data_IF_448073864169
#
_entry.id   IF_448073864169
#
_cell.length_a   1.000
_cell.length_b   1.000
_cell.length_c   1.000
_cell.angle_alpha   90.00
_cell.angle_beta   90.00
_cell.angle_gamma   90.00
#
_symmetry.space_group_name_H-M   'P 1'
#
loop_
_entity.id
_entity.type
_entity.pdbx_description
1 polymer ?
#
# COMPACT_ATOMS: atom_id res chain seq x y z
N UNK A 1 18.04 23.97 9.74
CA UNK A 1 17.13 22.70 9.49
C UNK A 1 15.31 23.57 9.71
N UNK A 2 14.69 23.31 8.57
CA UNK A 2 13.47 23.24 8.32
C UNK A 2 12.66 22.73 9.47
N UNK A 3 12.27 23.14 10.52
CA UNK A 3 11.32 22.98 11.30
C UNK A 3 9.64 21.70 10.20
N UNK A 4 9.77 20.56 10.53
CA UNK A 4 8.72 19.76 10.17
C UNK A 4 7.46 19.88 11.26
N UNK A 5 6.74 20.43 11.34
CA UNK A 5 5.29 19.67 11.88
C UNK A 5 4.63 19.09 11.97
N UNK A 6 5.12 17.89 12.36
CA UNK A 6 4.15 16.26 12.12
C UNK A 6 3.97 16.27 10.18
N UNK A 7 3.33 14.83 10.13
CA UNK A 7 2.43 14.55 9.43
C UNK A 7 0.91 14.29 9.90
N UNK A 8 0.05 14.83 8.60
CA UNK A 8 -1.33 14.44 8.66
C UNK A 8 -1.87 13.51 6.92
N UNK A 9 -2.60 12.83 6.87
CA UNK A 9 -3.31 12.40 6.08
C UNK A 9 -4.84 12.84 5.57
N UNK A 10 -4.71 12.69 4.21
CA UNK A 10 -6.15 12.79 4.01
C UNK A 10 -6.83 11.72 3.07
N UNK A 11 -7.74 11.16 2.62
CA UNK A 11 -8.75 10.90 2.03
C UNK A 11 -8.61 11.40 0.65
N UNK A 12 -8.39 11.14 -0.43
CA UNK A 12 -8.68 11.53 -1.92
C UNK A 12 -9.98 11.81 -1.72
N UNK A 13 -10.76 11.08 -1.66
CA UNK A 13 -12.30 11.27 -1.30
C UNK A 13 -12.78 12.72 -1.08
N UNK A 14 -12.29 13.37 0.20
CA UNK A 14 -12.67 14.25 0.96
C UNK A 14 -12.12 15.78 0.12
N UNK A 15 -10.62 15.24 -0.17
CA UNK A 15 -9.83 15.97 -0.90
C UNK A 15 -10.86 16.97 -1.91
N UNK A 16 -11.29 15.96 -3.13
CA UNK A 16 -12.25 15.88 -4.12
C UNK A 16 -13.45 16.77 -3.62
N UNK A 17 -13.97 16.23 -2.57
CA UNK A 17 -15.33 17.27 -1.96
C UNK A 17 -14.89 18.52 -1.89
N UNK A 18 -13.61 18.81 -1.02
CA UNK A 18 -13.53 20.25 -1.00
C UNK A 18 -12.61 21.15 -1.68
N UNK A 19 -12.18 20.80 -2.25
CA UNK A 19 -11.20 20.94 -3.11
C UNK A 19 -11.73 21.43 -4.76
N UNK A 20 -12.92 20.22 -5.32
CA UNK A 20 -12.73 19.87 -6.28
C UNK A 20 -11.67 19.29 -7.19
N UNK A 21 -12.39 18.87 -8.32
CA UNK A 21 -11.31 18.03 -9.27
C UNK A 21 -10.13 18.81 -9.80
N UNK A 22 -10.19 20.17 -10.00
CA UNK A 22 -9.31 20.83 -10.63
C UNK A 22 -8.30 20.77 -10.04
N UNK A 23 -8.25 21.79 -8.51
CA UNK A 23 -7.21 21.57 -7.57
C UNK A 23 -6.76 20.61 -7.14
N UNK A 24 -7.71 19.52 -6.80
CA UNK A 24 -6.94 18.67 -6.42
C UNK A 24 -6.43 17.64 -7.87
N UNK A 25 -6.86 17.89 -8.74
CA UNK A 25 -5.51 16.92 -9.94
C UNK A 25 -4.20 18.27 -9.99
N UNK A 26 -4.12 19.54 -9.48
CA UNK A 26 -2.66 19.64 -10.12
C UNK A 26 -2.35 18.86 -8.51
N UNK A 27 -2.46 19.35 -7.44
CA UNK A 27 -2.02 18.37 -6.40
C UNK A 27 -1.55 17.07 -6.66
N UNK A 28 -2.16 16.33 -7.25
CA UNK A 28 -1.31 14.96 -7.79
C UNK A 28 -0.54 15.09 -8.69
N UNK A 29 -0.96 16.38 -9.49
CA UNK A 29 0.21 16.02 -10.65
C UNK A 29 1.85 16.84 -10.54
N UNK A 30 1.81 17.18 -9.22
CA UNK A 30 2.90 17.74 -8.54
C UNK A 30 3.89 16.60 -7.85
N UNK A 31 3.19 15.80 -7.96
CA UNK A 31 3.75 14.08 -7.13
C UNK A 31 4.85 13.22 -8.26
N UNK A 32 6.12 12.95 -8.16
CA UNK A 32 6.79 12.78 -8.67
C UNK A 32 7.64 11.43 -7.88
N UNK A 33 7.91 10.39 -8.64
CA UNK A 33 8.51 9.01 -8.30
C UNK A 33 9.52 8.50 -9.11
N UNK A 34 10.25 9.03 -9.52
CA UNK A 34 11.03 8.41 -10.93
C UNK A 34 11.78 7.11 -10.11
N UNK A 35 12.04 6.23 -8.92
CA UNK A 35 12.24 5.15 -8.72
C UNK A 35 11.26 4.20 -9.34
N UNK A 36 9.79 4.61 -9.17
CA UNK A 36 8.53 3.70 -9.69
C UNK A 36 8.07 4.60 -10.70
N UNK A 37 7.56 4.60 -12.12
CA UNK A 37 6.74 5.02 -12.93
C UNK A 37 5.48 4.48 -12.49
N UNK A 38 5.05 3.29 -12.40
CA UNK A 38 3.59 3.01 -11.94
C UNK A 38 2.74 3.44 -10.66
N UNK A 39 4.08 3.61 -9.69
CA UNK A 39 3.62 4.66 -8.18
C UNK A 39 3.38 6.06 -9.00
N UNK A 40 4.08 6.48 -9.41
CA UNK A 40 3.42 7.78 -10.00
C UNK A 40 2.55 8.12 -11.23
N UNK A 41 2.61 7.25 -12.28
CA UNK A 41 1.43 7.28 -13.01
C UNK A 41 0.01 6.95 -12.24
N UNK A 42 -0.25 5.95 -11.56
CA UNK A 42 -1.31 5.66 -10.30
C UNK A 42 -2.00 6.81 -10.05
N UNK A 43 -0.94 7.44 -9.63
CA UNK A 43 -1.24 8.84 -8.52
C UNK A 43 -2.04 10.06 -9.71
N UNK A 44 -0.95 10.09 -10.42
CA UNK A 44 -1.34 11.38 -11.73
C UNK A 44 -3.05 10.77 -12.31
N UNK A 45 -3.14 9.73 -13.20
CA UNK A 45 -4.18 9.73 -13.71
C UNK A 45 -4.91 8.43 -13.73
N UNK A 46 -4.86 7.54 -12.43
CA UNK A 46 -5.77 6.74 -12.03
C UNK A 46 -6.26 7.12 -10.84
N UNK A 47 -6.13 7.48 -9.62
CA UNK A 47 -6.25 7.29 -8.29
C UNK A 47 -7.90 8.16 -8.33
N UNK A 48 -8.07 9.38 -9.32
CA UNK A 48 -9.13 9.91 -8.87
C UNK A 48 -10.14 8.87 -9.32
N UNK A 49 -10.01 8.37 -10.64
CA UNK A 49 -11.11 7.63 -11.23
C UNK A 49 -10.98 6.24 -10.24
N UNK A 50 -10.43 5.76 -9.80
CA UNK A 50 -10.41 4.67 -8.82
C UNK A 50 -10.97 4.85 -8.07
N UNK A 51 -10.53 5.95 -6.61
CA UNK A 51 -11.40 6.63 -5.80
C UNK A 51 -13.08 6.28 -6.26
N UNK A 52 -13.25 7.05 -7.57
CA UNK A 52 -14.42 6.86 -7.52
C UNK A 52 -15.68 6.00 -8.12
N UNK A 53 -14.80 5.08 -8.73
CA UNK A 53 -15.53 3.53 -8.69
C UNK A 53 -15.55 2.58 -7.51
N UNK A 54 -14.67 3.08 -6.49
CA UNK A 54 -14.69 2.64 -5.06
C UNK A 54 -13.45 1.07 -5.57
N UNK A 55 -13.13 0.93 -6.64
CA UNK A 55 -11.75 0.16 -6.58
C UNK A 55 -10.53 0.29 -5.46
N UNK A 56 -10.29 1.63 -5.05
CA UNK A 56 -9.54 1.75 -4.14
C UNK A 56 -9.67 2.75 -3.17
N UNK A 57 -9.11 2.93 -2.39
CA UNK A 57 -9.43 4.41 -1.12
C UNK A 57 -7.65 4.59 -1.13
N UNK A 58 -7.37 6.25 -1.87
CA UNK A 58 -5.96 6.92 -1.58
C UNK A 58 -5.87 7.66 -1.00
N UNK A 59 -5.46 7.68 0.00
CA UNK A 59 -4.85 8.74 0.79
C UNK A 59 -3.41 9.55 1.01
N UNK A 60 -3.82 10.53 0.51
CA UNK A 60 -2.50 11.62 0.70
C UNK A 60 -1.81 12.08 2.03
N UNK A 61 -0.26 11.79 1.85
CA UNK A 61 0.28 12.67 3.11
C UNK A 61 0.91 13.78 3.17
N UNK A 62 0.66 14.48 3.84
CA UNK A 62 1.20 15.81 3.87
C UNK A 62 1.82 16.26 5.10
N UNK A 63 2.72 17.22 5.00
CA UNK A 63 3.71 17.71 5.76
C UNK A 63 3.29 19.42 5.67
N UNK A 64 3.52 20.06 7.01
CA UNK A 64 3.89 21.66 6.85
C UNK A 64 5.57 22.00 6.79
N UNK A 65 5.90 22.26 5.49
CA UNK A 65 7.11 22.51 5.22
C UNK A 65 8.06 24.05 4.99
N UNK A 66 8.56 25.15 5.41
CA UNK A 66 9.03 26.05 4.99
C UNK A 66 7.43 27.04 4.90
N UNK A 67 6.60 26.89 5.80
CA UNK A 67 5.41 27.49 6.24
C UNK A 67 4.24 27.21 4.91
N UNK A 68 4.43 26.21 4.45
CA UNK A 68 3.45 25.76 3.21
C UNK A 68 3.01 24.04 3.72
N UNK A 69 2.21 23.85 2.87
CA UNK A 69 1.66 22.31 3.17
C UNK A 69 2.23 22.00 1.77
N UNK A 70 2.65 20.81 2.07
CA UNK A 70 3.69 20.65 0.95
C UNK A 70 2.93 18.66 1.39
N UNK A 71 2.90 17.80 -0.25
CA UNK A 71 2.32 16.41 -0.55
C UNK A 71 4.01 15.70 -0.40
N UNK A 72 3.69 15.25 0.35
CA UNK A 72 5.24 14.17 0.87
C UNK A 72 5.15 12.80 0.46
N UNK A 73 4.29 11.91 0.45
CA UNK A 73 3.72 10.63 -0.40
C UNK A 73 2.24 10.59 0.14
N UNK A 74 2.15 9.33 -0.51
CA UNK A 74 0.96 8.59 -0.91
C UNK A 74 0.83 6.80 -0.60
N UNK A 75 -0.50 6.52 0.08
CA UNK A 75 -0.70 4.94 -0.55
C UNK A 75 -2.03 4.72 -0.63
N UNK A 76 -2.42 3.98 -1.43
CA UNK A 76 -3.95 3.30 -1.60
C UNK A 76 -4.29 1.83 -1.66
N UNK A 77 -5.48 1.80 -0.55
CA UNK A 77 -6.03 0.85 -0.10
C UNK A 77 -6.58 -0.32 -1.20
N UNK A 78 -6.88 -1.44 -1.45
CA UNK A 78 -7.97 -1.78 -2.13
C UNK A 78 -8.30 -3.19 -1.01
N UNK A 79 -9.45 -3.68 -1.24
CA UNK A 79 -9.34 -5.52 -0.51
C UNK A 79 -8.87 -6.26 -2.02
N UNK A 80 -8.11 -8.04 -1.85
CA UNK A 80 -7.96 -8.62 -2.02
C UNK A 80 -8.59 -9.85 -2.20
N UNK A 81 -8.88 -10.70 -2.58
CA UNK A 81 -8.74 -11.94 -2.94
C UNK A 81 -7.63 -12.70 -2.53
N UNK A 82 -7.46 -13.75 -1.65
CA UNK A 82 -6.07 -14.08 -1.89
C UNK A 82 -6.44 -15.82 -1.53
N UNK A 83 -5.17 -16.69 -2.38
CA UNK A 83 -5.62 -18.03 -2.18
C UNK A 83 -4.13 -18.42 -1.89
N UNK A 84 -3.74 -19.36 -0.79
CA UNK A 84 -2.44 -19.35 -0.47
C UNK A 84 -2.33 -20.89 -0.14
N UNK A 85 -1.60 -22.02 -0.84
CA UNK A 85 -1.12 -22.93 -0.34
C UNK A 85 -0.56 -23.14 0.71
N UNK A 86 -1.42 -24.24 1.39
CA UNK A 86 -0.71 -24.73 3.09
C UNK A 86 0.58 -24.97 2.95
N UNK A 87 1.35 -25.69 1.77
CA UNK A 87 2.65 -26.12 1.79
C UNK A 87 3.66 -24.82 2.36
N UNK A 88 3.19 -23.85 1.27
CA UNK A 88 3.84 -22.42 1.70
C UNK A 88 4.55 -21.68 2.59
N UNK A 89 3.19 -22.42 3.96
CA UNK A 89 3.14 -22.12 5.53
C UNK A 89 4.06 -22.53 6.40
N UNK A 90 4.54 -21.90 7.15
CA UNK A 90 5.05 -22.46 8.29
C UNK A 90 3.73 -22.65 9.16
N UNK A 91 3.69 -23.64 10.11
CA UNK A 91 2.92 -24.59 11.29
C UNK A 91 2.28 -23.22 11.80
N UNK A 92 2.63 -22.35 12.17
CA UNK A 92 2.74 -20.97 13.02
C UNK A 92 1.51 -20.00 12.30
N UNK A 93 1.79 -19.67 10.88
CA UNK A 93 1.35 -19.31 9.90
C UNK A 93 -0.14 -20.02 9.24
N UNK A 94 -0.12 -21.10 9.16
CA UNK A 94 -1.25 -21.80 9.10
C UNK A 94 -2.61 -22.20 10.49
N UNK A 95 -1.67 -21.77 11.88
CA UNK A 95 -2.35 -21.83 12.75
C UNK A 95 -3.15 -20.17 12.59
N UNK A 96 -2.58 -19.12 12.51
CA UNK A 96 -2.96 -18.07 12.26
C UNK A 96 -4.37 -17.90 11.31
N UNK A 97 -3.82 -18.14 9.65
CA UNK A 97 -5.19 -18.53 8.91
C UNK A 97 -6.14 -18.99 9.02
N UNK A 98 -6.04 -20.37 9.99
CA UNK A 98 -7.47 -20.75 10.11
C UNK A 98 -8.17 -20.44 10.95
N UNK A 99 -8.19 -18.75 11.44
CA UNK A 99 -8.77 -17.86 12.53
C UNK A 99 -9.77 -16.91 11.49
N UNK A 100 -8.82 -16.76 10.52
CA UNK A 100 -9.85 -15.86 9.45
C UNK A 100 -9.71 -15.90 7.70
N UNK A 101 -9.18 -17.48 7.90
CA UNK A 101 -9.38 -18.12 5.75
C UNK A 101 -10.54 -18.89 6.27
N UNK A 102 -11.41 -19.31 5.16
CA UNK A 102 -11.96 -20.95 4.47
C UNK A 102 -10.60 -21.35 4.24
N UNK A 103 -10.72 -22.87 4.85
CA UNK A 103 -9.34 -23.60 4.05
C UNK A 103 -10.57 -24.94 4.00
N UNK A 104 -9.94 -25.01 2.24
CA UNK A 104 -10.18 -26.07 1.30
C UNK A 104 -9.69 -27.44 1.95
N UNK A 105 -9.78 -28.10 2.15
CA UNK A 105 -8.97 -29.54 2.70
C UNK A 105 -8.92 -30.48 1.05
N UNK A 106 -9.46 -30.16 0.42
CA UNK A 106 -8.60 -31.09 -0.80
C UNK A 106 -8.08 -30.18 -1.58
N UNK A 107 -8.07 -29.36 -2.11
CA UNK A 107 -6.85 -28.00 -2.23
C UNK A 107 -5.78 -27.95 -1.44
N UNK A 108 -5.97 -28.28 -0.06
CA UNK A 108 -5.34 -27.77 0.83
C UNK A 108 -4.89 -26.41 0.80
N UNK A 109 -5.90 -25.75 0.62
CA UNK A 109 -5.62 -24.40 0.42
C UNK A 109 -6.18 -23.51 1.84
N UNK A 110 -5.88 -22.02 2.02
CA UNK A 110 -6.36 -20.67 2.39
C UNK A 110 -7.15 -20.12 1.50
N UNK A 111 -8.28 -19.53 1.61
CA UNK A 111 -9.18 -18.12 0.53
C UNK A 111 -9.32 -17.13 1.57
N UNK A 112 -8.94 -16.46 1.56
CA UNK A 112 -9.32 -14.80 2.78
C UNK A 112 -9.26 -13.63 1.72
N UNK A 113 -9.89 -12.62 2.20
CA UNK A 113 -9.62 -10.99 1.62
C UNK A 113 -9.20 -10.18 2.75
N UNK A 114 -8.26 -9.92 1.60
CA UNK A 114 -7.54 -8.80 3.01
C UNK A 114 -7.14 -7.47 2.03
N UNK A 115 -7.14 -6.69 3.33
CA UNK A 115 -6.58 -4.99 3.05
C UNK A 115 -5.57 -5.16 1.95
N UNK A 116 -5.13 -4.45 0.63
CA UNK A 116 -4.58 -4.90 0.18
C UNK A 116 -3.61 -3.06 -0.09
N UNK A 117 -2.22 -3.14 0.54
CA UNK A 117 -1.61 -1.81 0.01
C UNK A 117 -0.76 -2.13 -1.41
N UNK A 118 -1.79 -1.56 -2.48
CA UNK A 118 -1.37 -1.78 -3.87
C UNK A 118 -0.77 -0.81 -4.37
N UNK A 119 -0.69 0.51 -3.61
CA UNK A 119 0.30 1.57 -4.17
C UNK A 119 1.29 1.89 -2.70
N UNK A 120 2.45 2.41 -2.83
CA UNK A 120 3.08 3.29 -1.90
C UNK A 120 4.48 3.64 -2.35
N UNK A 121 4.49 5.34 -1.95
CA UNK A 121 5.24 5.95 -2.67
C UNK A 121 5.48 7.71 -2.21
N UNK A 122 7.04 7.94 -2.26
CA UNK A 122 7.56 8.98 -1.18
C UNK A 122 7.55 10.28 -2.51
N UNK A 123 7.35 11.19 -2.10
CA UNK A 123 6.93 12.48 -3.49
C UNK A 123 8.72 12.93 -3.40
N UNK A 124 9.57 12.74 -4.69
CA UNK A 124 10.59 13.39 -4.78
C UNK A 124 10.90 14.61 -5.37
N UNK A 125 9.64 15.19 -5.62
CA UNK A 125 9.49 16.27 -6.13
C UNK A 125 9.92 17.60 -5.44
N UNK A 126 10.69 18.44 -4.91
CA UNK A 126 11.58 19.32 -4.46
C UNK A 126 12.12 18.68 -3.46
N UNK A 127 12.66 17.46 -3.55
CA UNK A 127 13.42 16.63 -2.81
C UNK A 127 12.42 16.32 -1.15
N UNK A 128 10.92 16.11 -1.57
CA UNK A 128 10.27 16.07 -0.67
C UNK A 128 10.07 14.65 -0.01
N UNK A 129 10.90 13.63 -0.77
CA UNK A 129 11.41 12.44 0.27
C UNK A 129 12.29 12.12 1.23
N UNK A 130 12.94 13.06 1.50
CA UNK A 130 13.46 13.50 2.87
C UNK A 130 12.84 13.88 3.64
N UNK A 131 11.44 14.20 3.75
CA UNK A 131 10.73 14.78 4.93
C UNK A 131 10.14 13.68 5.37
N UNK A 132 10.29 12.57 5.03
CA UNK A 132 9.41 11.22 5.61
C UNK A 132 10.04 9.69 5.16
N UNK A 133 10.33 8.61 6.00
CA UNK A 133 10.74 7.80 5.99
C UNK A 133 9.99 6.62 5.40
N UNK A 134 10.32 5.89 4.47
CA UNK A 134 9.53 4.59 3.86
C UNK A 134 8.94 3.94 5.11
N UNK A 135 9.43 3.99 6.09
CA UNK A 135 9.24 3.10 7.06
C UNK A 135 8.02 3.49 7.89
N UNK A 136 8.05 5.33 7.90
CA UNK A 136 7.04 5.88 8.80
C UNK A 136 5.63 5.73 7.60
N UNK A 137 5.83 6.29 6.45
CA UNK A 137 4.75 5.96 5.51
C UNK A 137 4.29 5.01 5.25
N UNK A 138 5.16 3.53 5.60
CA UNK A 138 4.78 2.10 5.42
C UNK A 138 3.65 2.02 6.76
N UNK A 139 4.20 2.82 7.87
CA UNK A 139 3.54 2.96 9.06
C UNK A 139 2.16 3.72 9.73
N UNK A 140 2.42 4.53 8.60
CA UNK A 140 0.67 5.15 8.73
C UNK A 140 -0.40 4.49 7.68
N UNK A 141 0.52 3.77 6.64
CA UNK A 141 -0.80 3.01 5.82
C UNK A 141 -1.07 1.96 6.73
N UNK A 142 0.09 1.20 7.76
CA UNK A 142 -0.19 -0.01 8.59
C UNK A 142 -1.66 0.27 9.45
N UNK A 143 -1.33 1.52 9.50
CA UNK A 143 -2.55 1.71 10.79
C UNK A 143 -3.46 2.62 10.09
N UNK A 144 -3.76 2.80 9.59
CA UNK A 144 -5.01 2.85 8.67
C UNK A 144 -5.65 1.85 7.99
N UNK A 145 -5.47 0.39 7.60
CA UNK A 145 -5.37 -0.86 7.56
C UNK A 145 -6.26 -1.33 9.10
N UNK A 146 -5.25 -1.61 10.30
CA UNK A 146 -5.45 -1.89 11.59
C UNK A 146 -7.23 -1.05 12.00
N UNK A 147 -7.42 0.39 11.60
CA UNK A 147 -8.70 1.07 12.03
C UNK A 147 -9.68 0.98 11.02
N UNK A 148 -9.49 0.37 9.79
CA UNK A 148 -10.73 -0.03 9.15
C UNK A 148 -10.73 -1.70 9.64
N UNK A 149 -10.21 -1.94 10.28
CA UNK A 149 -9.72 -3.83 10.69
C UNK A 149 -10.72 -3.64 11.92
N UNK A 150 -10.40 -2.55 12.86
CA UNK A 150 -10.93 -2.21 14.19
C UNK A 150 -12.76 -2.27 13.83
N UNK A 151 -13.25 -1.90 12.40
CA UNK A 151 -14.49 -1.44 12.55
C UNK A 151 -15.14 -3.21 11.14
N UNK A 152 -14.46 -3.53 10.68
CA UNK A 152 -14.53 -5.03 10.25
C UNK A 152 -14.43 -6.03 10.31
N UNK A 153 -13.30 -6.25 11.10
CA UNK A 153 -12.49 -7.67 11.39
C UNK A 153 -11.61 -7.76 10.76
N UNK A 154 -10.18 -8.45 11.06
CA UNK A 154 -9.08 -9.21 10.68
C UNK A 154 -7.74 -8.86 11.30
N UNK A 155 -6.67 -9.31 10.48
CA UNK A 155 -5.74 -8.85 11.59
C UNK A 155 -4.68 -8.78 10.85
N UNK A 156 -4.77 -8.94 9.47
CA UNK A 156 -3.68 -9.23 8.33
C UNK A 156 -3.92 -8.36 7.56
N UNK A 157 -2.43 -8.03 6.71
CA UNK A 157 -2.71 -6.53 5.91
C UNK A 157 -1.48 -7.91 4.50
N UNK A 158 -1.89 -7.13 3.32
CA UNK A 158 -1.12 -7.92 1.96
C UNK A 158 -0.77 -7.04 1.37
N UNK A 159 0.16 -7.25 0.38
CA UNK A 159 0.78 -6.10 -0.10
C UNK A 159 1.69 -7.28 -1.64
N UNK A 160 1.71 -6.71 -2.49
CA UNK A 160 2.77 -7.58 -3.99
C UNK A 160 4.17 -6.06 -4.29
N UNK A 161 4.78 -6.84 -4.30
CA UNK A 161 6.08 -5.93 -4.57
C UNK A 161 7.08 -6.56 -5.70
N UNK A 162 7.98 -6.20 -6.56
CA UNK A 162 9.00 -6.30 -7.03
C UNK A 162 9.83 -7.78 -6.72
N UNK A 163 10.51 -8.51 -7.07
CA UNK A 163 11.41 -9.34 -6.49
C UNK A 163 13.15 -8.56 -6.87
N UNK A 164 13.26 -7.52 -6.32
CA UNK A 164 14.74 -6.93 -5.75
C UNK A 164 14.82 -6.73 -4.68
N UNK A 165 16.36 -6.97 -4.22
CA UNK A 165 16.78 -6.45 -2.40
C UNK A 165 16.72 -5.88 -1.90
N UNK A 166 16.56 -4.59 -2.17
CA UNK A 166 16.18 -3.27 -1.51
C UNK A 166 14.45 -3.25 -1.15
N UNK A 167 13.71 -3.32 -2.07
CA UNK A 167 12.57 -3.56 -1.89
C UNK A 167 11.98 -4.29 -0.75
N UNK A 168 12.26 -5.70 -1.28
CA UNK A 168 12.10 -7.16 -0.31
C UNK A 168 12.56 -6.75 1.01
N UNK A 169 14.06 -6.83 1.30
CA UNK A 169 14.03 -6.36 2.47
C UNK A 169 13.49 -5.17 2.91
N UNK A 170 13.25 -4.12 2.41
CA UNK A 170 12.56 -2.87 3.24
C UNK A 170 11.11 -3.80 4.02
N UNK A 171 10.58 -4.71 3.07
CA UNK A 171 9.25 -5.47 3.75
C UNK A 171 8.95 -5.66 4.68
N UNK A 172 10.36 -6.95 4.63
CA UNK A 172 11.14 -8.17 5.63
C UNK A 172 11.22 -7.48 7.07
N UNK A 173 11.87 -6.45 7.16
CA UNK A 173 12.16 -5.50 8.47
C UNK A 173 11.40 -4.68 8.86
N UNK A 174 10.56 -4.24 7.94
CA UNK A 174 8.65 -4.28 8.56
C UNK A 174 7.82 -5.16 8.90
N UNK A 175 8.11 -6.29 9.13
CA UNK A 175 7.58 -7.20 9.77
C UNK A 175 6.27 -7.88 8.47
N UNK A 176 6.99 -7.99 7.12
CA UNK A 176 6.06 -8.63 6.20
C UNK A 176 6.97 -9.92 5.78
N UNK A 177 6.05 -10.87 5.65
CA UNK A 177 6.64 -12.50 5.41
C UNK A 177 6.12 -12.99 3.99
N UNK A 178 7.22 -13.08 3.01
CA UNK A 178 7.14 -13.59 1.51
C UNK A 178 6.81 -15.25 1.69
N UNK A 179 5.22 -15.46 1.25
CA UNK A 179 4.92 -16.60 1.03
C UNK A 179 5.01 -17.12 0.00
N UNK A 180 4.71 -16.33 -1.30
CA UNK A 180 4.63 -16.92 -2.66
C UNK A 180 5.09 -15.68 -3.79
N UNK A 181 4.93 -16.61 -5.13
CA UNK A 181 5.09 -15.66 -6.45
C UNK A 181 3.76 -15.80 -7.00
N UNK A 182 3.55 -14.27 -7.99
CA UNK A 182 2.34 -14.20 -8.42
C UNK A 182 2.62 -13.60 -10.11
N UNK A 183 2.66 -14.63 -11.23
CA UNK A 183 2.90 -13.94 -12.48
C UNK A 183 2.42 -12.73 -12.79
N UNK A 184 2.97 -11.65 -13.57
CA UNK A 184 2.53 -10.80 -13.53
C UNK A 184 1.11 -10.32 -14.77
N UNK A 185 -0.03 -10.31 -14.52
CA UNK A 185 -1.22 -9.84 -15.31
C UNK A 185 -0.71 -9.38 -17.11
N UNK A 186 -1.22 -9.26 -18.03
CA UNK A 186 -0.93 -8.87 -18.89
C UNK A 186 -0.50 -7.48 -19.05
N UNK A 187 -1.58 -6.48 -18.24
CA UNK A 187 -1.19 -5.08 -18.24
C UNK A 187 -0.34 -4.42 -17.26
N UNK A 188 0.39 -5.73 -16.56
CA UNK A 188 1.49 -5.28 -15.15
C UNK A 188 2.81 -5.61 -16.49
N UNK A 189 2.96 -6.20 -17.09
CA UNK A 189 4.20 -6.60 -18.20
C UNK A 189 5.06 -5.84 -18.33
N UNK A 190 5.01 -4.22 -18.97
CA UNK A 190 5.31 -3.44 -19.05
C UNK A 190 6.03 -2.37 -17.89
N UNK A 191 5.46 -2.42 -16.98
CA UNK A 191 5.56 -1.75 -15.94
C UNK A 191 6.47 -2.48 -14.70
N UNK A 192 7.02 -3.71 -14.74
CA UNK A 192 7.37 -4.37 -13.77
C UNK A 192 8.99 -4.95 -14.79
N UNK A 193 10.06 -4.97 -13.99
CA UNK A 193 11.41 -4.86 -14.21
C UNK A 193 11.52 -6.66 -13.33
N UNK A 194 10.59 -7.53 -13.14
CA UNK A 194 10.65 -8.81 -12.60
C UNK A 194 9.53 -9.24 -13.54
N UNK A 195 9.85 -10.88 -14.05
CA UNK A 195 8.77 -11.56 -14.45
C UNK A 195 7.31 -12.27 -13.46
N UNK A 196 7.41 -11.49 -12.19
CA UNK A 196 6.43 -12.12 -10.97
C UNK A 196 6.19 -10.82 -10.12
N UNK A 197 5.48 -10.69 -9.14
CA UNK A 197 5.70 -10.17 -8.11
C UNK A 197 5.56 -10.66 -6.86
N UNK A 198 6.46 -10.49 -5.93
CA UNK A 198 6.47 -11.14 -4.61
C UNK A 198 5.07 -10.88 -3.58
N UNK A 199 4.46 -11.83 -3.13
CA UNK A 199 3.43 -12.06 -2.52
C UNK A 199 3.57 -12.02 -0.94
N UNK A 200 3.22 -10.80 0.19
CA UNK A 200 3.49 -10.88 1.33
C UNK A 200 2.92 -10.28 1.80
N UNK A 201 2.96 -10.72 3.10
CA UNK A 201 1.58 -10.95 4.11
C UNK A 201 1.96 -10.21 5.47
N UNK A 202 1.57 -9.32 6.08
CA UNK A 202 2.08 -8.85 7.60
C UNK A 202 1.00 -9.63 8.49
N UNK A 203 1.01 -9.97 9.51
CA UNK A 203 -0.24 -10.09 10.84
C UNK A 203 0.59 -8.84 12.02
N UNK A 204 -0.64 -8.41 12.12
CA UNK A 204 -1.29 -7.20 13.11
C UNK A 204 -0.79 -8.12 14.42
N UNK A 205 0.06 -8.07 15.73
CA UNK A 205 -0.02 -8.63 16.97
C UNK A 205 -1.12 -7.54 17.39
N UNK A 206 -1.55 -7.81 18.72
CA UNK A 206 -2.47 -7.15 19.90
C UNK A 206 -0.99 -6.00 20.22
N UNK A 207 -1.44 -5.06 20.72
CA UNK A 207 -0.67 -4.46 21.30
C UNK A 207 -0.16 -4.76 22.74
#
# INVERSE_FOLDING_TARGET
>A
MAEITGFWQSNLRDLLAELGEESTSEILSAFECPLNPDVQSFLREKAILFSRHGYASTYLVFASYQGSVVLIGYYALAMKAVVIKGSLLSSQWRGRLRRFAFYDSDLKQFTLSLPLIGQLGKNYAHHYDRLISGDDLLGIACETVREIQLMSSGKMVYLECEDVLPLTSFYERNGFFRFANRNLDGDERDLSQTPYLVQMIKYFKDA
#
